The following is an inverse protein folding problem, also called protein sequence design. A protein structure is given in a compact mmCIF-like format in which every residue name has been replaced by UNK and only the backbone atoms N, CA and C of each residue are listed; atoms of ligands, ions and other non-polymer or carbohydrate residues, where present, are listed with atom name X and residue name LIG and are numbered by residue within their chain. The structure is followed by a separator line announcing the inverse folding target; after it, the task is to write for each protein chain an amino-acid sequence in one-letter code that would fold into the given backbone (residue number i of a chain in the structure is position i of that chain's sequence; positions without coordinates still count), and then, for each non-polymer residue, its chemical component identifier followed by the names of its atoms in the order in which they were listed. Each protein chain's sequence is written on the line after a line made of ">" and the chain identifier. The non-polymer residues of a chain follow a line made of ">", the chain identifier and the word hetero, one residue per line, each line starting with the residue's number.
data_IF_984069170735
#
_entry.id   IF_984069170735
#
_cell.length_a   1.000
_cell.length_b   1.000
_cell.length_c   1.000
_cell.angle_alpha   90.00
_cell.angle_beta   90.00
_cell.angle_gamma   90.00
#
_symmetry.space_group_name_H-M   'P 1'
#
loop_
_entity.id
_entity.type
_entity.pdbx_description
1 polymer ?
#
# COMPACT_ATOMS: atom_id res chain seq x y z
N UNK A 1 -47.08 -20.90 33.75
CA UNK A 1 -46.54 -20.09 33.68
C UNK A 1 -44.89 -19.27 33.67
N UNK A 2 -44.13 -20.01 34.56
CA UNK A 2 -43.15 -19.61 35.43
C UNK A 2 -42.03 -19.95 34.04
N UNK A 3 -42.23 -20.67 33.37
CA UNK A 3 -40.82 -21.31 32.27
C UNK A 3 -40.51 -20.36 31.24
N UNK A 4 -42.20 -19.85 30.06
CA UNK A 4 -41.78 -18.92 29.35
C UNK A 4 -41.46 -17.82 29.79
N UNK A 5 -41.60 -17.22 30.99
CA UNK A 5 -41.60 -15.69 31.47
C UNK A 5 -40.08 -15.74 32.22
N UNK A 6 -39.47 -16.92 32.38
CA UNK A 6 -38.49 -16.96 33.13
C UNK A 6 -37.27 -16.92 31.34
N UNK A 7 -37.24 -17.62 31.04
CA UNK A 7 -37.11 -18.01 29.11
C UNK A 7 -36.85 -16.56 28.36
N UNK A 8 -38.42 -16.04 28.55
CA UNK A 8 -37.85 -14.52 27.77
C UNK A 8 -37.22 -13.55 28.43
N UNK A 9 -37.32 -13.49 29.89
CA UNK A 9 -36.05 -12.93 30.78
C UNK A 9 -35.14 -13.12 30.26
N UNK A 10 -34.34 -14.35 30.22
CA UNK A 10 -33.05 -14.82 29.99
C UNK A 10 -32.80 -13.91 28.81
N UNK A 11 -33.41 -14.16 27.48
CA UNK A 11 -33.62 -14.19 26.29
C UNK A 11 -33.20 -12.23 26.35
N UNK A 12 -33.84 -11.60 27.04
CA UNK A 12 -33.98 -10.17 26.79
C UNK A 12 -32.89 -9.88 27.63
N UNK A 13 -32.12 -10.57 28.95
CA UNK A 13 -31.15 -10.32 29.30
C UNK A 13 -29.86 -10.35 28.60
N UNK A 14 -30.06 -11.83 27.46
CA UNK A 14 -29.14 -11.81 26.70
C UNK A 14 -28.95 -10.51 25.37
N UNK A 15 -29.98 -9.85 25.13
CA UNK A 15 -29.95 -9.21 23.66
C UNK A 15 -29.39 -7.75 24.82
N UNK A 16 -29.95 -7.71 25.83
CA UNK A 16 -29.37 -6.62 26.06
C UNK A 16 -27.94 -6.68 27.15
N UNK A 17 -26.97 -7.30 26.88
CA UNK A 17 -26.06 -7.85 27.42
C UNK A 17 -25.25 -7.79 25.86
N UNK A 18 -25.48 -8.47 25.06
CA UNK A 18 -25.36 -8.60 23.68
C UNK A 18 -25.06 -6.72 22.89
N UNK A 19 -26.31 -6.43 23.21
CA UNK A 19 -26.04 -4.64 22.57
C UNK A 19 -25.60 -3.60 23.75
N UNK A 20 -25.48 -3.87 25.30
CA UNK A 20 -25.09 -3.07 25.89
C UNK A 20 -22.51 -3.27 24.91
N UNK A 21 -22.92 -4.78 24.74
CA UNK A 21 -21.56 -5.07 24.54
C UNK A 21 -20.77 -4.63 23.25
N UNK A 22 -21.84 -4.20 22.26
CA UNK A 22 -21.60 -3.55 20.65
C UNK A 22 -21.18 -2.39 20.79
N UNK A 23 -22.16 -1.97 22.20
CA UNK A 23 -22.11 -0.53 22.32
C UNK A 23 -21.11 0.13 22.68
N UNK A 24 -20.78 -0.25 23.82
CA UNK A 24 -20.04 0.19 25.13
C UNK A 24 -18.49 0.87 24.47
N UNK A 25 -18.29 -0.41 23.33
CA UNK A 25 -16.86 0.67 22.83
C UNK A 25 -16.90 1.86 22.70
N UNK A 26 -17.62 2.27 21.66
CA UNK A 26 -18.16 3.60 21.41
C UNK A 26 -18.13 4.85 21.97
N UNK A 27 -18.38 3.81 23.60
CA UNK A 27 -17.91 5.13 24.77
C UNK A 27 -16.62 5.13 25.43
N UNK A 28 -15.50 4.35 24.95
CA UNK A 28 -14.41 4.59 25.20
C UNK A 28 -13.28 5.03 24.98
N UNK A 29 -12.32 5.90 25.64
CA UNK A 29 -11.67 7.20 24.89
C UNK A 29 -10.44 5.99 24.49
N UNK A 30 -10.62 5.77 23.40
CA UNK A 30 -9.37 5.50 22.90
C UNK A 30 -7.97 6.11 22.75
N UNK A 31 -7.80 7.50 22.78
CA UNK A 31 -6.80 8.33 23.24
C UNK A 31 -5.60 8.06 24.09
N UNK A 32 -6.43 7.53 25.23
CA UNK A 32 -5.35 7.14 26.46
C UNK A 32 -4.74 6.62 25.57
N UNK A 33 -4.67 5.49 24.55
CA UNK A 33 -3.83 4.09 24.03
C UNK A 33 -3.11 4.85 23.17
N UNK A 34 -2.73 6.23 22.39
CA UNK A 34 -2.02 6.94 21.66
C UNK A 34 -0.29 6.90 22.06
N UNK A 35 0.16 6.49 22.91
CA UNK A 35 1.58 6.45 23.89
C UNK A 35 1.84 4.82 23.59
N UNK A 36 1.26 4.26 23.94
CA UNK A 36 1.10 2.97 23.79
C UNK A 36 1.81 2.44 22.56
N UNK A 37 0.82 2.84 21.45
CA UNK A 37 1.20 2.40 19.74
C UNK A 37 1.79 2.93 19.38
N UNK A 38 2.05 4.23 19.64
CA UNK A 38 3.51 5.04 19.32
C UNK A 38 4.62 4.19 19.89
N UNK A 39 4.79 3.84 21.37
CA UNK A 39 6.03 3.07 21.64
C UNK A 39 6.41 1.74 20.83
N UNK A 40 4.95 1.04 20.81
CA UNK A 40 5.12 -0.11 20.25
C UNK A 40 5.56 -0.21 18.55
N UNK A 41 4.72 0.92 18.00
CA UNK A 41 5.26 0.75 16.46
C UNK A 41 7.10 1.67 16.64
N UNK A 42 7.06 2.46 17.07
CA UNK A 42 8.50 2.80 17.56
C UNK A 42 9.52 1.68 17.94
N UNK A 43 9.49 1.00 18.42
CA UNK A 43 10.21 -0.48 18.90
C UNK A 43 10.12 -1.35 17.86
N UNK A 44 9.16 -1.62 17.17
CA UNK A 44 9.20 -2.31 16.30
C UNK A 44 10.17 -1.99 14.54
N UNK A 45 9.75 -0.94 15.09
CA UNK A 45 10.06 -0.12 13.19
C UNK A 45 11.03 0.45 13.42
N UNK A 46 11.80 1.21 14.70
CA UNK A 46 12.98 2.13 14.64
C UNK A 46 12.41 3.36 14.38
N UNK A 47 11.19 4.11 14.17
CA UNK A 47 10.64 5.10 14.00
C UNK A 47 9.51 5.86 14.57
N UNK A 48 9.69 6.84 14.87
CA UNK A 48 8.66 7.62 15.59
C UNK A 48 7.29 7.56 14.81
N UNK A 49 6.34 6.97 15.53
CA UNK A 49 4.81 7.34 15.31
C UNK A 49 4.52 8.79 16.01
N UNK A 50 3.34 9.69 15.41
CA UNK A 50 2.95 10.48 16.28
C UNK A 50 1.18 10.28 15.72
N UNK A 51 0.56 10.30 16.64
CA UNK A 51 -1.10 10.44 16.14
C UNK A 51 -1.79 11.90 16.97
N UNK A 52 -1.50 12.24 15.76
CA UNK A 52 -2.18 14.20 16.28
C UNK A 52 -3.80 14.27 16.59
N UNK A 53 -4.41 13.35 15.59
CA UNK A 53 -5.62 13.41 15.45
C UNK A 53 -6.61 12.29 16.61
N UNK A 54 -7.74 12.31 16.62
CA UNK A 54 -8.53 11.27 17.37
C UNK A 54 -8.43 10.07 16.91
N UNK A 55 -8.25 8.64 17.67
CA UNK A 55 -8.42 7.43 17.15
C UNK A 55 -10.17 7.00 18.10
N UNK A 56 -10.95 6.49 17.07
CA UNK A 56 -12.41 6.28 16.94
C UNK A 56 -12.77 5.01 16.41
N UNK A 57 -13.17 3.58 17.67
CA UNK A 57 -13.84 2.30 17.00
C UNK A 57 -15.03 2.40 17.12
N UNK A 58 -15.67 1.71 16.03
CA UNK A 58 -17.25 1.69 15.95
C UNK A 58 -17.28 0.16 15.50
N UNK A 59 -18.56 -0.53 16.29
CA UNK A 59 -18.39 -2.34 16.23
C UNK A 59 -19.56 -2.17 15.11
N UNK A 60 -20.83 -1.48 15.01
CA UNK A 60 -21.84 -1.30 14.56
C UNK A 60 -21.78 -0.29 13.20
N UNK A 61 -22.15 -0.48 11.77
CA UNK A 61 -22.96 -2.16 11.58
C UNK A 61 -21.85 -2.86 10.68
N UNK A 62 -20.82 -2.45 10.75
CA UNK A 62 -19.01 -2.87 10.42
C UNK A 62 -18.20 -3.00 12.01
N UNK A 63 -17.10 -3.44 12.55
CA UNK A 63 -16.33 -2.98 13.07
C UNK A 63 -15.75 -2.51 12.57
N UNK A 64 -15.01 -1.24 13.01
CA UNK A 64 -13.75 -0.40 12.00
C UNK A 64 -13.44 0.53 12.88
N UNK A 65 -11.88 0.50 13.13
CA UNK A 65 -11.05 1.42 13.60
C UNK A 65 -10.57 2.56 12.65
N UNK A 66 -10.48 3.84 13.22
CA UNK A 66 -10.46 4.71 12.35
C UNK A 66 -9.48 5.74 13.39
N UNK A 67 -8.32 6.07 12.55
CA UNK A 67 -7.07 7.11 13.37
C UNK A 67 -6.87 8.20 12.00
N UNK A 68 -7.26 9.01 12.60
CA UNK A 68 -6.56 10.77 12.41
C UNK A 68 -5.37 11.22 12.37
N UNK A 69 -4.65 11.71 11.65
CA UNK A 69 -3.46 12.74 11.12
C UNK A 69 -2.68 11.74 11.91
N UNK A 70 -1.98 10.76 11.21
CA UNK A 70 -0.96 9.90 11.38
C UNK A 70 0.61 10.14 10.81
N UNK A 71 1.69 10.59 11.70
CA UNK A 71 2.91 10.82 11.07
C UNK A 71 3.96 9.69 11.39
N UNK A 72 4.46 9.26 10.71
CA UNK A 72 5.58 7.85 10.71
C UNK A 72 7.07 9.19 10.34
N UNK A 73 7.46 9.30 11.51
CA UNK A 73 9.35 9.49 11.01
C UNK A 73 9.88 8.38 10.25
N UNK A 74 11.06 9.68 9.74
CA UNK A 74 12.20 8.62 9.72
C UNK A 74 13.11 8.11 10.30
N UNK A 75 14.12 7.22 10.05
CA UNK A 75 14.62 6.38 10.38
C UNK A 75 15.47 7.03 11.70
N UNK A 76 15.43 6.44 13.01
CA UNK A 76 16.55 7.31 13.81
C UNK A 76 18.36 7.18 13.06
N UNK A 77 19.04 8.39 13.28
CA UNK A 77 20.53 7.87 12.97
C UNK A 77 21.02 7.73 11.52
N UNK A 78 19.05 7.89 10.84
CA UNK A 78 19.49 7.95 9.16
C UNK A 78 20.81 9.07 8.76
N UNK A 79 22.03 8.45 8.21
CA UNK A 79 23.31 9.27 7.92
C UNK A 79 23.15 10.28 6.76
N UNK A 80 23.47 11.16 7.52
CA UNK A 80 22.50 12.27 6.51
C UNK A 80 21.66 13.39 6.78
N UNK A 81 20.76 12.63 7.60
CA UNK A 81 19.79 13.23 7.79
C UNK A 81 18.61 13.42 6.16
N UNK A 82 17.29 12.69 6.64
CA UNK A 82 16.43 13.22 5.24
C UNK A 82 16.15 14.24 5.40
N UNK A 83 16.11 14.80 3.82
CA UNK A 83 15.73 16.43 4.13
C UNK A 83 13.94 16.46 4.77
N UNK A 84 13.33 15.81 5.17
CA UNK A 84 12.72 15.87 5.95
C UNK A 84 12.49 14.96 7.16
N UNK A 85 11.97 15.16 8.19
CA UNK A 85 11.45 14.53 9.24
C UNK A 85 10.72 13.45 9.39
N UNK A 86 9.62 13.47 8.18
CA UNK A 86 8.52 12.69 8.13
C UNK A 86 9.12 11.71 6.65
N UNK A 87 8.98 10.22 7.10
CA UNK A 87 9.02 9.31 6.33
C UNK A 87 6.66 9.26 5.27
N UNK A 88 6.28 9.23 6.36
CA UNK A 88 4.81 9.10 5.80
C UNK A 88 3.92 10.21 6.44
N UNK A 89 2.92 10.61 6.19
CA UNK A 89 1.94 10.94 7.23
C UNK A 89 0.38 10.90 6.37
N UNK A 90 -0.65 10.57 7.06
CA UNK A 90 -1.92 10.40 5.98
C UNK A 90 -2.83 11.76 7.17
N UNK A 91 -4.11 11.84 6.71
CA UNK A 91 -5.53 12.55 6.87
C UNK A 91 -6.23 11.64 7.91
N UNK A 92 -6.65 10.47 7.75
CA UNK A 92 -7.08 9.19 8.11
C UNK A 92 -6.73 8.03 7.81
N UNK A 93 -6.47 6.94 8.58
CA UNK A 93 -6.27 5.68 8.00
C UNK A 93 -7.78 4.86 9.00
N UNK A 94 -8.01 4.24 8.12
CA UNK A 94 -9.23 3.23 8.54
C UNK A 94 -9.37 1.90 8.11
N UNK A 95 -9.65 1.08 9.44
CA UNK A 95 -9.26 -0.38 9.28
C UNK A 95 -10.69 -1.06 9.36
N UNK A 96 -10.75 -1.54 8.89
CA UNK A 96 -12.62 -2.46 8.54
C UNK A 96 -11.60 -3.84 9.42
N UNK A 97 -12.62 -4.81 10.07
CA UNK A 97 -12.13 -5.86 10.40
C UNK A 97 -13.69 -6.81 10.58
N UNK A 98 -13.59 -7.90 9.42
CA UNK A 98 -14.51 -9.14 9.37
C UNK A 98 -15.20 -9.04 10.52
N UNK A 99 -16.52 -9.38 10.53
CA UNK A 99 -17.72 -9.45 12.04
C UNK A 99 -18.05 -11.12 12.04
N UNK A 100 -17.59 -11.74 11.25
CA UNK A 100 -17.66 -13.24 11.41
C UNK A 100 -16.57 -14.20 12.16
N UNK A 101 -15.34 -13.85 11.62
CA UNK A 101 -14.38 -14.05 12.37
C UNK A 101 -14.58 -13.57 13.52
N UNK A 102 -14.77 -12.41 14.16
CA UNK A 102 -14.97 -11.83 15.22
C UNK A 102 -15.49 -12.42 16.15
N UNK A 103 -16.64 -12.33 15.95
CA UNK A 103 -17.69 -13.43 16.59
C UNK A 103 -16.47 -14.92 17.15
N UNK A 104 -15.79 -15.54 16.25
CA UNK A 104 -15.07 -16.44 16.75
C UNK A 104 -14.05 -16.12 17.47
N UNK A 105 -13.73 -15.08 18.18
CA UNK A 105 -12.34 -14.89 18.68
C UNK A 105 -11.19 -14.46 17.72
N UNK A 106 -11.53 -14.55 16.71
CA UNK A 106 -10.58 -14.00 15.12
C UNK A 106 -10.54 -13.00 14.67
N UNK A 107 -9.06 -12.68 14.71
CA UNK A 107 -9.26 -10.80 14.03
C UNK A 107 -8.76 -11.08 12.85
N UNK A 108 -9.59 -10.57 12.10
CA UNK A 108 -9.43 -10.61 10.23
C UNK A 108 -9.80 -9.12 9.73
N UNK A 109 -8.83 -8.41 9.25
CA UNK A 109 -8.39 -7.05 8.78
C UNK A 109 -9.31 -7.13 7.21
N UNK A 110 -10.34 -6.95 7.12
CA UNK A 110 -11.44 -7.08 5.86
C UNK A 110 -10.82 -5.87 4.93
N UNK A 111 -10.67 -4.54 5.11
CA UNK A 111 -9.71 -3.46 4.75
C UNK A 111 -9.43 -2.29 5.36
N UNK A 112 -8.03 -2.01 4.18
CA UNK A 112 -7.76 -1.00 5.19
C UNK A 112 -7.58 0.65 4.15
N UNK A 113 -8.28 1.35 4.18
CA UNK A 113 -8.26 2.61 3.29
C UNK A 113 -7.32 3.67 4.00
N UNK A 114 -6.27 4.21 3.51
CA UNK A 114 -5.78 5.36 3.46
C UNK A 114 -6.02 6.81 2.82
N UNK A 115 -6.62 7.78 3.67
CA UNK A 115 -6.88 9.11 3.22
C UNK A 115 -5.81 10.00 3.00
N UNK A 116 -4.95 10.51 1.84
CA UNK A 116 -4.33 11.49 1.67
C UNK A 116 -3.16 11.26 2.14
N UNK A 117 -2.58 9.94 2.09
CA UNK A 117 -1.32 9.24 2.56
C UNK A 117 0.01 10.55 1.58
N UNK A 118 0.65 10.54 2.33
CA UNK A 118 1.91 11.42 1.56
C UNK A 118 3.17 10.71 2.04
N UNK A 119 3.99 9.92 1.22
CA UNK A 119 5.12 9.89 1.43
C UNK A 119 6.01 10.01 0.63
N UNK A 120 7.23 9.97 1.50
CA UNK A 120 8.52 10.86 1.02
C UNK A 120 9.90 9.42 1.16
N UNK A 121 10.18 8.87 -0.17
CA UNK A 121 11.02 7.71 -0.15
C UNK A 121 12.20 8.96 -0.39
N UNK A 122 13.19 8.78 -0.01
CA UNK A 122 15.00 9.01 0.01
C UNK A 122 15.93 8.10 -0.24
N UNK A 123 16.57 8.39 -0.68
CA UNK A 123 18.14 7.86 -1.21
C UNK A 123 18.55 8.37 -0.25
N UNK A 124 19.36 7.73 1.24
CA UNK A 124 19.89 7.91 1.80
C UNK A 124 22.27 8.26 1.02
N UNK A 125 22.87 9.17 1.85
CA UNK A 125 24.07 9.18 1.36
C UNK A 125 24.97 8.16 1.13
N UNK A 126 24.47 6.49 2.11
CA UNK A 126 25.14 5.68 2.17
C UNK A 126 24.78 4.72 0.92
N UNK A 127 23.66 4.89 0.05
CA UNK A 127 22.61 4.36 -0.90
C UNK A 127 21.82 3.78 -0.64
N UNK A 128 21.71 3.37 1.11
CA UNK A 128 19.91 3.21 1.53
C UNK A 128 19.24 3.83 1.21
N UNK A 129 17.60 3.07 1.12
CA UNK A 129 16.72 3.69 1.42
C UNK A 129 16.30 4.10 2.66
N UNK A 130 15.25 4.75 3.07
CA UNK A 130 14.62 5.47 3.90
C UNK A 130 13.52 4.61 4.11
N UNK A 131 13.16 3.68 3.09
CA UNK A 131 12.23 2.74 2.94
C UNK A 131 12.68 1.18 3.49
N UNK A 132 13.93 1.11 3.78
CA UNK A 132 14.36 0.50 4.08
C UNK A 132 13.89 -0.21 5.64
N UNK A 133 13.03 -0.90 6.37
CA UNK A 133 12.78 -1.02 7.16
C UNK A 133 13.57 -2.72 7.95
N UNK A 134 14.68 -1.96 8.41
CA UNK A 134 15.61 -2.90 9.30
C UNK A 134 14.73 -3.64 10.51
N UNK A 135 13.85 -4.47 10.12
CA UNK A 135 13.69 -4.95 12.07
C UNK A 135 14.71 -4.94 12.15
N UNK A 136 14.79 -4.41 13.52
CA UNK A 136 15.66 -4.22 14.79
C UNK A 136 15.01 -5.68 15.72
N UNK A 137 16.46 -6.77 15.25
CA UNK A 137 15.50 -7.67 16.00
C UNK A 137 16.64 -8.09 16.93
N UNK A 138 15.95 -7.82 17.92
CA UNK A 138 16.11 -8.07 19.45
C UNK A 138 14.75 -8.39 19.89
N UNK A 139 14.20 -9.43 19.15
CA UNK A 139 13.34 -10.14 19.87
C UNK A 139 13.32 -11.44 18.87
N UNK A 140 13.49 -12.59 19.52
CA UNK A 140 14.05 -14.10 19.00
C UNK A 140 12.33 -14.45 18.77
N UNK A 141 11.67 -13.80 17.82
CA UNK A 141 10.41 -14.67 17.34
C UNK A 141 10.72 -14.37 15.54
N UNK A 142 11.38 -15.43 14.84
CA UNK A 142 11.13 -15.68 13.49
C UNK A 142 9.40 -15.59 13.15
N UNK A 143 8.92 -14.10 12.35
CA UNK A 143 7.49 -14.65 11.90
C UNK A 143 7.56 -16.03 11.14
N UNK A 144 6.66 -17.20 12.00
CA UNK A 144 6.55 -18.01 11.28
C UNK A 144 5.52 -17.70 10.36
N UNK A 145 5.75 -17.94 9.06
CA UNK A 145 5.45 -18.27 7.55
C UNK A 145 5.14 -19.64 7.99
N UNK A 146 3.86 -20.02 8.46
CA UNK A 146 3.55 -21.59 8.79
C UNK A 146 2.26 -21.42 7.97
N UNK A 147 1.55 -22.20 7.26
CA UNK A 147 0.30 -22.60 7.36
C UNK A 147 0.54 -23.81 8.28
N UNK A 148 -0.22 -23.57 9.51
CA UNK A 148 -0.70 -24.60 10.73
C UNK A 148 -1.64 -23.65 11.51
N UNK A 149 -2.69 -24.91 11.77
CA UNK A 149 -3.65 -24.65 12.46
C UNK A 149 -3.57 -24.89 13.91
N UNK A 150 -2.72 -23.78 14.96
CA UNK A 150 -2.83 -24.30 16.02
C UNK A 150 -2.85 -22.83 17.00
N UNK A 151 -3.44 -23.04 17.99
CA UNK A 151 -4.44 -21.71 18.47
C UNK A 151 -3.61 -21.45 19.63
N UNK A 152 -2.76 -20.04 19.11
CA UNK A 152 -2.58 -18.83 19.53
C UNK A 152 -3.02 -17.41 18.61
N UNK A 153 -3.80 -17.16 19.66
CA UNK A 153 -4.48 -15.53 18.46
C UNK A 153 -3.79 -14.95 18.02
N UNK A 154 -2.44 -15.59 16.92
CA UNK A 154 -2.38 -14.88 16.19
C UNK A 154 -3.68 -13.76 15.24
N UNK A 155 -3.44 -12.62 14.75
CA UNK A 155 -4.05 -11.83 13.87
C UNK A 155 -3.79 -12.26 12.55
N UNK A 156 -4.56 -12.79 11.80
CA UNK A 156 -4.92 -13.80 10.16
C UNK A 156 -4.68 -12.66 9.72
N UNK A 157 -4.11 -11.73 9.29
CA UNK A 157 -4.03 -10.83 8.33
C UNK A 157 -4.48 -11.47 6.92
N UNK A 158 -5.75 -11.48 6.30
CA UNK A 158 -6.57 -11.76 5.41
C UNK A 158 -6.98 -10.35 4.73
N UNK A 159 -6.39 -9.38 3.90
CA UNK A 159 -6.51 -8.22 3.78
C UNK A 159 -7.79 -8.24 2.08
N UNK A 160 -8.80 -8.56 2.59
CA UNK A 160 -9.53 -8.19 1.60
C UNK A 160 -9.31 -7.51 0.42
N UNK A 161 -8.87 -6.19 0.97
CA UNK A 161 -8.72 -5.22 -0.27
C UNK A 161 -7.88 -3.97 0.90
N UNK A 162 -6.87 -3.31 -0.03
CA UNK A 162 -6.29 -1.86 0.62
C UNK A 162 -6.75 -0.94 -0.64
N UNK A 163 -7.25 0.59 0.18
CA UNK A 163 -7.30 1.33 -0.56
C UNK A 163 -6.48 2.69 -0.35
N UNK A 164 -5.94 2.85 -1.46
CA UNK A 164 -5.37 4.61 -1.62
C UNK A 164 -6.77 6.00 -2.04
N UNK A 165 -6.33 6.90 -1.47
CA UNK A 165 -7.62 7.97 -1.87
C UNK A 165 -7.02 9.04 -1.59
N UNK A 166 -6.34 10.01 -3.04
CA UNK A 166 -5.81 11.34 -3.01
C UNK A 166 -4.55 11.07 -2.65
N UNK A 167 -3.67 10.17 -2.89
CA UNK A 167 -2.09 10.10 -2.16
C UNK A 167 -0.91 11.10 -2.81
N UNK A 168 -0.08 10.74 -2.52
CA UNK A 168 1.10 11.58 -3.10
C UNK A 168 2.31 10.43 -2.56
N UNK A 169 3.26 10.83 -3.71
CA UNK A 169 4.73 9.79 -3.05
C UNK A 169 5.36 11.23 -3.82
N UNK A 170 6.44 10.89 -3.05
CA UNK A 170 7.79 12.11 -3.61
C UNK A 170 8.77 10.86 -3.53
N UNK A 171 9.55 10.76 -4.67
CA UNK A 171 10.99 10.09 -4.34
C UNK A 171 12.08 11.03 -4.60
N UNK A 172 13.08 11.00 -3.63
CA UNK A 172 14.00 11.59 -4.03
C UNK A 172 15.28 10.72 -4.04
N UNK A 173 16.56 11.50 -5.32
CA UNK A 173 17.88 10.70 -4.96
C UNK A 173 18.53 12.04 -5.02
N UNK A 174 19.19 12.70 -3.92
CA UNK A 174 19.58 14.19 -3.64
C UNK A 174 21.39 13.81 -4.55
N UNK A 175 21.61 12.28 -4.15
CA UNK A 175 22.96 12.04 -4.98
C UNK A 175 23.16 12.19 -6.53
N UNK A 176 21.89 11.81 -7.13
CA UNK A 176 21.60 11.74 -8.60
C UNK A 176 21.50 13.24 -9.30
N UNK A 177 20.94 14.27 -8.00
CA UNK A 177 19.76 15.21 -8.21
C UNK A 177 18.63 15.12 -9.00
N UNK A 178 17.74 13.58 -8.28
CA UNK A 178 16.68 13.14 -8.91
C UNK A 178 15.69 13.39 -8.23
N UNK A 179 14.41 14.16 -8.40
CA UNK A 179 13.23 13.98 -7.86
C UNK A 179 11.93 13.78 -8.86
N UNK A 180 11.37 12.79 -8.48
CA UNK A 180 9.84 12.51 -8.71
C UNK A 180 8.96 12.55 -8.18
N UNK A 181 7.67 13.36 -8.48
CA UNK A 181 6.77 13.57 -8.00
C UNK A 181 5.08 12.79 -8.08
N UNK A 182 4.58 11.78 -7.58
CA UNK A 182 3.65 11.06 -8.28
C UNK A 182 1.99 11.96 -7.18
N UNK A 183 1.06 12.70 -7.77
CA UNK A 183 0.07 12.76 -7.14
C UNK A 183 -1.01 11.99 -7.54
N UNK A 184 -2.52 12.34 -7.00
CA UNK A 184 -3.74 12.13 -7.10
C UNK A 184 -3.74 10.70 -7.09
N UNK A 185 -3.07 9.94 -5.92
CA UNK A 185 -3.20 8.76 -6.29
C UNK A 185 -3.97 7.97 -6.06
N UNK A 186 -5.35 7.62 -6.52
CA UNK A 186 -6.14 6.26 -6.56
C UNK A 186 -6.15 5.33 -6.27
N UNK A 187 -5.97 4.35 -5.34
CA UNK A 187 -5.47 3.16 -6.04
C UNK A 187 -6.63 2.22 -5.54
N UNK A 188 -6.51 0.63 -5.87
CA UNK A 188 -7.56 -0.32 -4.87
C UNK A 188 -6.25 -1.46 -5.40
N UNK A 189 -6.30 -2.51 -3.79
CA UNK A 189 -4.98 -2.98 -3.81
C UNK A 189 -6.31 -3.95 -2.81
N UNK A 190 -6.60 -5.51 -3.91
CA UNK A 190 -6.84 -6.90 -3.70
C UNK A 190 -5.56 -8.06 -3.28
N UNK A 191 -5.58 -8.21 -2.15
CA UNK A 191 -4.57 -9.33 -2.04
C UNK A 191 -5.13 -10.50 -1.12
N UNK A 192 -5.10 -11.71 -1.38
CA UNK A 192 -5.36 -13.45 -1.27
C UNK A 192 -4.50 -13.30 0.51
N UNK A 193 -3.47 -12.71 0.41
CA UNK A 193 -2.65 -12.92 1.41
C UNK A 193 -1.62 -12.01 1.62
N UNK A 194 -0.88 -12.23 2.51
CA UNK A 194 0.47 -11.37 2.65
C UNK A 194 1.58 -11.23 1.73
N UNK A 195 1.83 -12.66 0.60
CA UNK A 195 2.41 -13.38 -0.26
C UNK A 195 1.42 -13.24 -1.24
N UNK A 196 0.64 -12.62 -1.70
CA UNK A 196 -0.38 -12.58 -3.19
C UNK A 196 -1.37 -13.42 -3.18
N UNK A 197 -2.21 -13.30 -4.12
CA UNK A 197 -1.44 -12.91 -5.34
C UNK A 197 -2.58 -11.08 -5.18
N UNK A 198 -1.76 -10.44 -5.56
CA UNK A 198 -1.90 -9.14 -6.02
C UNK A 198 -2.72 -8.54 -6.88
N UNK A 199 -4.01 -7.85 -7.00
CA UNK A 199 -4.29 -7.25 -8.09
C UNK A 199 -4.41 -5.75 -7.72
N UNK A 200 -3.94 -4.58 -8.50
CA UNK A 200 -3.83 -3.71 -8.32
C UNK A 200 -4.81 -2.57 -9.49
N UNK A 201 -5.89 -2.07 -9.21
CA UNK A 201 -6.22 -1.03 -10.23
C UNK A 201 -6.92 0.55 -9.47
N UNK A 202 -6.63 1.36 -10.56
CA UNK A 202 -6.64 2.96 -10.00
C UNK A 202 -6.01 3.19 -10.89
N UNK A 203 -5.71 4.81 -10.47
CA UNK A 203 -4.76 5.97 -11.51
C UNK A 203 -4.14 6.83 -10.21
N UNK A 204 -3.14 7.71 -11.17
CA UNK A 204 -2.71 8.48 -10.82
C UNK A 204 -2.25 9.28 -11.22
N UNK A 205 -1.22 10.85 -11.13
CA UNK A 205 -1.13 11.76 -12.05
C UNK A 205 0.85 11.91 -11.69
N UNK A 206 1.36 11.95 -13.00
CA UNK A 206 2.42 12.33 -12.98
C UNK A 206 2.89 13.48 -14.16
N UNK A 207 3.57 14.51 -13.89
CA UNK A 207 3.95 15.95 -14.43
C UNK A 207 2.76 16.51 -14.89
N UNK A 208 1.54 16.45 -14.33
CA UNK A 208 0.72 16.69 -14.73
C UNK A 208 -0.61 15.81 -15.94
N UNK A 209 0.28 14.76 -16.14
CA UNK A 209 -0.61 13.55 -16.90
C UNK A 209 -1.44 12.75 -15.97
N UNK A 210 -2.42 12.14 -16.19
CA UNK A 210 -2.79 11.24 -15.90
C UNK A 210 -3.08 9.80 -16.46
N UNK A 211 -2.29 8.73 -15.37
CA UNK A 211 -2.17 7.68 -15.42
C UNK A 211 -3.09 6.62 -15.09
N UNK A 212 -3.76 5.88 -15.93
CA UNK A 212 -4.40 4.85 -15.16
C UNK A 212 -3.49 3.41 -15.18
N UNK A 213 -3.96 2.46 -13.71
CA UNK A 213 -2.75 1.21 -13.93
C UNK A 213 -3.94 0.53 -13.38
N UNK A 214 -3.56 -1.05 -13.99
CA UNK A 214 -4.09 -1.90 -13.68
C UNK A 214 -2.63 -3.29 -13.82
N UNK A 215 -2.70 -4.03 -12.77
CA UNK A 215 -1.43 -4.66 -12.77
C UNK A 215 -2.18 -5.91 -11.90
N UNK A 216 -1.81 -7.29 -12.01
CA UNK A 216 -1.87 -8.36 -11.24
C UNK A 216 -0.55 -8.86 -11.07
N UNK A 217 -0.17 -9.28 -10.19
CA UNK A 217 1.41 -10.03 -9.57
C UNK A 217 0.72 -11.24 -8.83
N UNK A 218 1.00 -12.28 -9.02
CA UNK A 218 0.90 -13.70 -8.59
C UNK A 218 1.83 -13.84 -7.52
N UNK A 219 1.06 -15.07 -7.01
CA UNK A 219 1.96 -15.17 -5.22
C UNK A 219 3.04 -15.26 -5.08
N UNK A 220 4.13 -14.19 -4.35
CA UNK A 220 5.62 -14.24 -3.76
C UNK A 220 6.06 -15.85 -3.63
N UNK A 221 6.61 -16.16 -4.31
CA UNK A 221 7.22 -17.73 -3.54
C UNK A 221 8.65 -17.48 -3.31
N UNK A 222 9.08 -18.27 -2.48
CA UNK A 222 10.70 -17.90 -2.42
C UNK A 222 11.13 -18.25 -3.38
N UNK A 223 12.43 -17.86 -4.12
CA UNK A 223 13.08 -18.82 -4.85
C UNK A 223 12.41 -18.72 -6.52
N UNK A 224 11.16 -18.75 -6.80
CA UNK A 224 10.61 -19.19 -7.77
C UNK A 224 10.06 -17.65 -8.49
N UNK A 225 10.12 -17.28 -9.72
CA UNK A 225 9.41 -15.98 -10.51
C UNK A 225 8.42 -16.05 -10.65
N UNK A 226 7.52 -14.73 -9.78
CA UNK A 226 6.28 -14.57 -9.85
C UNK A 226 5.64 -14.11 -11.14
N UNK A 227 4.65 -14.02 -11.85
CA UNK A 227 3.88 -13.52 -13.03
C UNK A 227 3.35 -12.52 -12.96
N UNK A 228 3.75 -11.48 -13.43
CA UNK A 228 3.61 -10.35 -13.70
C UNK A 228 2.70 -9.45 -15.09
N UNK A 229 1.40 -9.33 -14.63
CA UNK A 229 0.57 -8.32 -15.94
C UNK A 229 0.65 -6.81 -15.59
N UNK A 230 0.81 -5.89 -16.27
CA UNK A 230 0.29 -4.56 -15.75
C UNK A 230 -0.17 -3.93 -17.26
N UNK A 231 -1.06 -3.03 -17.14
CA UNK A 231 -1.15 -2.26 -17.80
C UNK A 231 -1.38 -0.76 -17.64
N UNK A 232 -0.40 -0.33 -18.01
CA UNK A 232 -0.48 1.81 -17.74
C UNK A 232 -1.01 2.37 -19.25
N UNK A 233 -2.63 3.11 -18.61
CA UNK A 233 -2.88 3.99 -19.80
C UNK A 233 -2.77 5.64 -19.31
N UNK A 234 -2.24 6.29 -20.82
CA UNK A 234 -1.25 7.88 -20.46
C UNK A 234 -3.03 8.57 -21.32
N UNK A 235 -3.25 9.53 -19.79
CA UNK A 235 -4.70 10.46 -20.20
C UNK A 235 -5.68 9.42 -20.56
N UNK A 236 -6.34 9.70 -21.06
CA UNK A 236 -8.23 9.01 -21.41
C UNK A 236 -8.21 8.30 -22.59
N UNK A 237 -6.44 7.41 -22.83
CA UNK A 237 -6.05 6.49 -23.37
C UNK A 237 -5.62 6.58 -24.51
N UNK A 238 -4.62 7.75 -24.77
CA UNK A 238 -4.15 8.34 -25.84
C UNK A 238 -2.94 7.09 -25.99
N UNK A 239 -2.62 6.81 -25.20
CA UNK A 239 -1.25 5.47 -25.02
C UNK A 239 -1.38 4.46 -24.24
N UNK A 240 -1.04 3.50 -24.27
CA UNK A 240 -1.30 2.17 -23.31
C UNK A 240 0.06 1.79 -23.54
N UNK A 241 0.80 1.07 -22.33
CA UNK A 241 2.09 0.36 -22.12
C UNK A 241 1.04 -0.99 -21.28
N UNK A 242 1.81 -2.20 -21.66
CA UNK A 242 1.54 -3.48 -21.19
C UNK A 242 2.48 -4.15 -21.24
N UNK A 243 2.44 -4.85 -20.04
CA UNK A 243 3.98 -5.64 -19.77
C UNK A 243 3.10 -6.80 -19.32
N UNK A 244 3.81 -8.08 -19.97
CA UNK A 244 3.57 -9.50 -19.40
C UNK A 244 4.67 -10.19 -19.42
N UNK A 245 5.32 -10.82 -18.31
CA UNK A 245 6.60 -11.68 -17.96
C UNK A 245 6.33 -12.16 -16.74
N UNK A 246 7.14 -12.28 -15.77
CA UNK A 246 7.63 -12.36 -14.46
C UNK A 246 8.14 -11.30 -13.71
N UNK A 247 8.16 -11.68 -12.33
CA UNK A 247 9.03 -10.44 -11.62
C UNK A 247 10.16 -11.71 -10.44
N UNK A 248 11.61 -11.92 -10.26
CA UNK A 248 11.91 -12.28 -9.54
C UNK A 248 12.58 -11.52 -8.19
N UNK A 249 12.22 -11.78 -7.32
CA UNK A 249 12.91 -11.08 -5.91
C UNK A 249 13.93 -12.18 -5.28
N UNK A 250 14.82 -12.77 -5.65
CA UNK A 250 15.82 -13.56 -5.14
C UNK A 250 16.85 -12.99 -5.80
N UNK A 251 18.01 -12.44 -5.50
CA UNK A 251 19.53 -11.95 -5.57
C UNK A 251 18.74 -10.54 -6.56
N UNK A 252 17.80 -9.49 -5.67
CA UNK A 252 17.49 -8.41 -6.32
C UNK A 252 16.38 -8.81 -7.42
N UNK A 253 15.69 -7.27 -7.03
CA UNK A 253 14.06 -7.65 -8.29
C UNK A 253 14.89 -7.80 -9.65
N UNK A 254 14.57 -8.77 -10.70
CA UNK A 254 14.18 -9.19 -11.88
C UNK A 254 12.96 -9.26 -12.59
N UNK A 255 13.09 -8.33 -13.92
CA UNK A 255 12.51 -8.19 -14.56
C UNK A 255 12.38 -8.66 -15.79
N UNK A 256 11.63 -9.70 -16.37
CA UNK A 256 11.56 -10.40 -17.80
C UNK A 256 10.37 -10.71 -18.31
N UNK A 257 10.22 -10.30 -19.19
CA UNK A 257 8.83 -10.08 -20.08
C UNK A 257 8.86 -9.65 -21.69
N UNK A 258 7.53 -9.26 -22.44
CA UNK A 258 6.95 -8.65 -23.32
C UNK A 258 6.60 -7.08 -23.02
N UNK A 259 7.11 -6.08 -23.49
CA UNK A 259 6.56 -4.79 -23.32
C UNK A 259 6.35 -4.33 -24.78
N UNK A 260 4.76 -4.29 -24.67
CA UNK A 260 4.03 -3.58 -25.83
C UNK A 260 3.55 -2.20 -25.29
N UNK A 261 3.78 -1.53 -26.33
CA UNK A 261 3.29 0.01 -26.30
C UNK A 261 2.36 0.14 -27.25
N UNK A 262 1.33 0.75 -27.34
CA UNK A 262 0.39 1.17 -28.34
C UNK A 262 -0.64 2.42 -28.58
N UNK A 263 -0.88 3.41 -29.49
CA UNK A 263 -2.15 3.89 -29.44
C UNK A 263 -2.27 4.74 -30.48
N UNK A 264 -3.57 5.57 -30.91
CA UNK A 264 -4.07 5.74 -31.68
C UNK A 264 -3.30 7.16 -32.58
N UNK A 265 -2.90 7.91 -31.66
CA UNK A 265 -1.95 9.44 -31.74
C UNK A 265 -0.82 9.61 -31.44
N UNK A 266 0.46 9.24 -32.27
CA UNK A 266 1.44 9.08 -31.81
C UNK A 266 2.39 10.62 -31.44
N UNK A 267 1.88 11.14 -32.48
CA UNK A 267 3.15 12.75 -31.66
C UNK A 267 2.07 12.96 -30.55
N UNK A 268 0.79 13.17 -30.20
CA UNK A 268 -0.04 13.49 -28.83
C UNK A 268 0.41 12.34 -27.68
N UNK A 269 0.82 11.63 -27.90
CA UNK A 269 1.16 10.42 -26.69
C UNK A 269 2.98 11.39 -26.37
N UNK A 270 3.71 11.25 -27.47
CA UNK A 270 5.07 11.76 -27.46
C UNK A 270 5.15 13.52 -26.92
N UNK A 271 3.83 14.27 -26.94
CA UNK A 271 3.86 15.26 -26.10
C UNK A 271 3.60 14.98 -24.86
N UNK A 272 2.62 14.16 -24.51
CA UNK A 272 2.33 14.01 -23.19
C UNK A 272 2.92 13.45 -22.10
N UNK A 273 3.79 12.93 -22.66
CA UNK A 273 5.14 12.22 -22.26
C UNK A 273 6.42 13.28 -22.01
N UNK A 274 6.44 14.28 -22.93
CA UNK A 274 7.13 14.82 -23.00
C UNK A 274 7.03 16.28 -22.00
N UNK A 275 5.67 16.52 -21.82
CA UNK A 275 4.86 17.54 -20.68
C UNK A 275 5.16 16.33 -18.88
N UNK A 276 5.19 14.78 -18.62
CA UNK A 276 5.12 14.51 -17.88
C UNK A 276 6.71 14.12 -17.19
N UNK A 277 7.50 14.37 -18.30
CA UNK A 277 9.18 14.30 -18.36
C UNK A 277 9.45 15.48 -17.96
N UNK A 278 9.04 17.30 -18.37
CA UNK A 278 9.66 18.22 -18.71
C UNK A 278 10.79 18.20 -19.34
N UNK A 279 10.52 17.11 -20.59
CA UNK A 279 11.59 16.92 -21.91
C UNK A 279 10.76 17.32 -23.07
N UNK A 280 11.26 18.32 -23.77
CA UNK A 280 10.99 18.54 -25.77
C UNK A 280 11.14 17.26 -26.24
N UNK A 281 10.77 16.82 -26.83
CA UNK A 281 10.81 15.66 -28.08
C UNK A 281 10.38 16.01 -29.58
N UNK A 282 11.55 16.30 -30.16
CA UNK A 282 11.15 16.67 -31.77
C UNK A 282 11.39 15.85 -32.74
N UNK A 283 9.38 15.54 -33.33
CA UNK A 283 9.63 14.47 -34.28
C UNK A 283 9.60 15.03 -35.53
N UNK A 284 10.03 14.02 -35.99
CA UNK A 284 10.02 14.06 -37.62
C UNK A 284 8.76 14.23 -37.99
N UNK A 285 8.51 14.94 -39.18
CA UNK A 285 7.37 15.41 -39.97
C UNK A 285 6.55 14.14 -40.25
N UNK A 286 5.40 13.78 -40.55
CA UNK A 286 4.65 12.43 -41.23
C UNK A 286 4.97 11.50 -40.58
N UNK A 287 5.53 11.02 -39.21
CA UNK A 287 4.93 9.87 -38.15
C UNK A 287 3.65 9.90 -38.30
N UNK A 288 3.11 8.24 -38.52
CA UNK A 288 1.67 8.16 -38.44
C UNK A 288 1.23 8.44 -37.54
N UNK A 289 -0.25 8.36 -37.58
CA UNK A 289 -0.96 8.40 -36.10
C UNK A 289 -1.51 7.55 -34.93
N UNK A 290 -1.11 6.28 -35.61
CA UNK A 290 -1.51 5.01 -34.63
C UNK A 290 -0.19 4.20 -34.85
N UNK A 291 0.40 3.30 -33.74
CA UNK A 291 1.53 3.01 -33.36
C UNK A 291 1.59 1.61 -32.58
N UNK A 292 2.09 1.00 -33.07
CA UNK A 292 2.21 -0.24 -32.00
C UNK A 292 3.53 -1.38 -32.19
N UNK A 293 4.43 -1.23 -31.03
CA UNK A 293 5.87 -1.40 -30.71
C UNK A 293 5.97 -2.51 -29.77
N UNK A 294 6.50 -3.51 -30.16
CA UNK A 294 6.59 -4.78 -29.25
C UNK A 294 8.14 -5.42 -28.74
N UNK A 295 8.07 -5.12 -27.98
CA UNK A 295 9.73 -5.51 -27.55
C UNK A 295 9.81 -6.46 -25.82
N UNK A 296 11.32 -7.51 -26.10
CA UNK A 296 11.50 -8.23 -25.00
C UNK A 296 11.91 -7.36 -23.70
N UNK A 297 11.83 -7.12 -23.00
CA UNK A 297 12.41 -6.12 -21.42
C UNK A 297 13.29 -7.50 -20.58
N UNK A 298 14.61 -7.02 -20.40
CA UNK A 298 15.09 -7.74 -19.14
C UNK A 298 15.87 -6.75 -18.26
N UNK A 299 15.38 -6.52 -17.26
CA UNK A 299 16.07 -5.71 -16.27
C UNK A 299 16.04 -6.42 -15.12
N UNK A 300 17.60 -6.24 -14.68
CA UNK A 300 18.14 -6.56 -13.37
C UNK A 300 18.44 -5.37 -12.41
N UNK A 301 18.64 -5.33 -11.21
CA UNK A 301 18.79 -4.17 -9.90
C UNK A 301 20.62 -4.13 -10.53
N UNK A 302 21.34 -4.43 -11.22
CA UNK A 302 22.49 -4.47 -11.74
C UNK A 302 22.72 -3.95 -12.87
N UNK A 303 21.72 -3.96 -13.94
CA UNK A 303 21.24 -3.26 -15.30
C UNK A 303 20.80 -2.14 -15.01
N UNK A 304 20.49 -1.50 -13.46
CA UNK A 304 19.37 -0.26 -13.80
C UNK A 304 20.41 0.74 -13.36
N UNK A 305 21.91 0.36 -12.97
CA UNK A 305 23.08 1.02 -12.86
C UNK A 305 24.14 1.12 -13.63
N UNK A 306 23.58 1.46 -14.74
CA UNK A 306 24.11 1.08 -15.68
C UNK A 306 23.73 2.53 -17.01
N UNK A 307 22.56 2.87 -16.28
CA UNK A 307 22.41 4.23 -17.41
C UNK A 307 22.84 5.15 -17.15
N UNK A 308 24.34 5.44 -17.41
CA UNK A 308 24.68 7.12 -17.49
C UNK A 308 24.15 8.10 -18.82
#
# INVERSE_FOLDING_TARGET
>A
VGLKKLLVSIIVLLVVIVAAALIAPGFIDWNQYKPEIAEAVSENTGRQLSIDGDISLRILPAPSLSVANVRLGNPKGAPGGASDDTFAKLESLQVHVALGPLLGGKIQVASVTLVKPEISLEVLPDGSGNWDFQATASGTDKPTTGGGDDGSGGIALQLDGARVVDGIVVFRDPGRGVEHRLDDIDLQIAASSLAGPFVVDGALSYGGERLGLKSALGAINQGRPSSLSSVITLGDGLARASFEGTLALQDGPQLRGQLALAGDEFPKAVAALGRALDQKFDLPEGLGQAFEIVTSVEVSAESAGLAD
#
